data_IF_468589809840
#
_entry.id   IF_468589809840
#
_cell.length_a   1.000
_cell.length_b   1.000
_cell.length_c   1.000
_cell.angle_alpha   90.00
_cell.angle_beta   90.00
_cell.angle_gamma   90.00
#
_symmetry.space_group_name_H-M   'P 1'
#
loop_
_entity.id
_entity.type
_entity.pdbx_description
1 polymer ?
#
# COMPACT_ATOMS: atom_id res chain seq x y z
N UNK A 1 2.88 4.53 -24.39
CA UNK A 1 2.08 5.41 -23.68
C UNK A 1 1.93 4.92 -22.31
N UNK A 2 2.48 6.05 -21.24
CA UNK A 2 2.10 5.92 -19.38
C UNK A 2 0.99 6.68 -19.41
N UNK A 3 0.25 6.20 -18.35
CA UNK A 3 -0.47 6.98 -17.41
C UNK A 3 0.12 7.94 -16.19
N UNK A 4 -0.73 8.88 -16.30
CA UNK A 4 -0.73 10.09 -14.94
C UNK A 4 -0.94 9.15 -13.96
N UNK A 5 -0.38 9.60 -12.96
CA UNK A 5 -0.50 8.52 -11.44
C UNK A 5 -0.33 9.86 -10.35
N UNK A 6 -1.29 10.31 -9.59
CA UNK A 6 -1.40 10.76 -8.60
C UNK A 6 -2.10 10.43 -7.59
N UNK A 7 -0.81 10.40 -5.92
CA UNK A 7 -1.13 9.85 -5.00
C UNK A 7 -1.37 10.61 -4.09
N UNK A 8 -2.53 11.36 -2.95
CA UNK A 8 -2.66 12.30 -2.18
C UNK A 8 -2.78 12.12 -1.10
N UNK A 9 -2.92 12.63 -0.11
CA UNK A 9 -3.30 12.77 1.64
C UNK A 9 -3.81 14.08 1.62
N UNK A 10 -4.40 13.85 2.62
CA UNK A 10 -5.04 15.69 3.23
C UNK A 10 -3.56 16.34 3.47
N UNK A 11 -2.50 15.89 4.12
CA UNK A 11 -1.45 16.68 4.26
C UNK A 11 -0.98 16.98 3.36
N UNK A 12 -0.25 16.15 2.21
CA UNK A 12 1.09 16.60 0.77
C UNK A 12 0.33 15.67 0.24
N UNK A 13 0.87 16.14 -1.22
CA UNK A 13 0.95 15.20 -2.25
C UNK A 13 2.19 14.14 -2.51
N UNK A 14 2.13 12.75 -1.73
CA UNK A 14 3.12 11.68 -1.73
C UNK A 14 3.54 11.25 -3.41
N UNK A 15 2.82 11.28 -3.83
CA UNK A 15 4.14 11.03 -5.66
C UNK A 15 3.05 11.64 -6.63
N UNK A 16 3.71 11.94 -7.53
CA UNK A 16 2.86 12.27 -8.86
C UNK A 16 4.16 11.97 -10.22
N UNK A 17 3.42 11.41 -11.13
CA UNK A 17 4.73 10.97 -11.95
C UNK A 17 3.69 10.11 -13.39
N UNK A 18 4.60 9.94 -14.57
CA UNK A 18 3.50 8.84 -15.53
C UNK A 18 4.59 7.51 -15.35
N UNK A 19 3.01 6.80 -15.20
CA UNK A 19 3.67 4.97 -15.24
C UNK A 19 2.88 4.49 -15.61
N UNK A 20 3.54 3.25 -15.86
CA UNK A 20 3.33 2.19 -16.97
C UNK A 20 1.86 0.72 -15.96
N UNK A 21 1.99 0.77 -14.45
CA UNK A 21 0.80 0.16 -14.30
C UNK A 21 0.76 0.97 -12.73
N UNK A 22 -0.55 0.50 -12.15
CA UNK A 22 -0.79 1.11 -11.04
C UNK A 22 -1.80 -0.24 -10.58
N UNK A 23 -1.15 -1.30 -8.95
CA UNK A 23 -1.96 -2.36 -8.06
C UNK A 23 -2.45 -1.56 -7.41
N UNK A 24 -4.10 -1.76 -7.19
CA UNK A 24 -4.45 -0.88 -5.56
C UNK A 24 -5.37 -1.90 -4.88
N UNK A 25 -5.33 -1.94 -4.04
CA UNK A 25 -6.37 -2.84 -2.98
C UNK A 25 -7.57 -1.95 -2.90
N UNK A 26 -8.39 -2.26 -4.14
CA UNK A 26 -9.61 -2.01 -4.31
C UNK A 26 -10.89 -3.03 -3.45
N UNK A 27 -12.33 -2.21 -3.06
CA UNK A 27 -13.08 -2.40 -2.01
C UNK A 27 -13.35 -4.15 -2.51
N UNK A 28 -13.80 -4.31 -3.45
CA UNK A 28 -14.20 -5.74 -4.42
C UNK A 28 -12.39 -6.80 -4.29
N UNK A 29 -11.66 -6.25 -4.20
CA UNK A 29 -10.33 -6.75 -4.41
C UNK A 29 -9.04 -6.10 -4.97
N UNK A 30 -8.26 -7.09 -5.24
CA UNK A 30 -7.07 -6.25 -5.94
C UNK A 30 -7.31 -5.72 -7.54
N UNK A 31 -7.44 -4.54 -7.99
CA UNK A 31 -7.51 -4.10 -9.16
C UNK A 31 -5.65 -3.90 -9.68
N UNK A 32 -5.69 -4.62 -11.05
CA UNK A 32 -4.67 -3.66 -12.52
C UNK A 32 -4.83 -2.75 -13.18
N UNK A 33 -4.62 -1.25 -12.82
CA UNK A 33 -4.61 -0.49 -14.06
C UNK A 33 -3.86 0.00 -14.71
N UNK A 34 -4.09 -0.45 -16.37
CA UNK A 34 -3.49 0.19 -16.95
C UNK A 34 -3.22 0.98 -17.84
N UNK A 35 -2.39 1.52 -18.92
CA UNK A 35 -3.04 3.33 -19.69
C UNK A 35 -4.12 2.51 -20.77
N UNK A 36 -4.97 3.63 -20.75
CA UNK A 36 -6.29 3.86 -21.52
C UNK A 36 -7.40 2.91 -20.54
N UNK A 37 -7.06 2.44 -19.26
CA UNK A 37 -8.05 1.96 -18.76
C UNK A 37 -9.88 2.61 -18.36
N UNK A 38 -11.19 1.98 -19.02
CA UNK A 38 -12.08 2.44 -18.33
C UNK A 38 -12.14 3.28 -17.27
N UNK A 39 -13.15 4.52 -17.24
CA UNK A 39 -13.36 5.22 -16.08
C UNK A 39 -14.03 4.58 -15.26
N UNK A 40 -13.23 4.82 -13.99
CA UNK A 40 -13.38 4.01 -12.46
C UNK A 40 -13.36 4.45 -11.50
N UNK A 41 -14.37 4.27 -10.44
CA UNK A 41 -14.47 5.38 -9.00
C UNK A 41 -14.56 3.96 -7.86
N UNK A 42 -13.60 3.72 -7.09
CA UNK A 42 -13.47 2.72 -6.22
C UNK A 42 -13.27 3.03 -4.98
N UNK A 43 -13.62 2.61 -3.85
CA UNK A 43 -12.86 2.71 -2.44
C UNK A 43 -11.40 1.88 -2.66
N UNK A 44 -10.77 2.31 -1.43
CA UNK A 44 -9.51 1.42 -1.12
C UNK A 44 -9.57 1.04 0.37
N UNK A 45 -9.22 -0.36 0.47
CA UNK A 45 -9.03 -0.80 1.70
C UNK A 45 -7.71 -0.63 1.84
N UNK A 46 -7.43 -0.57 3.50
CA UNK A 46 -6.12 -0.80 4.07
C UNK A 46 -5.25 -1.81 2.94
N UNK A 47 -3.96 -1.28 2.67
CA UNK A 47 -2.99 -2.23 1.69
C UNK A 47 -1.79 -2.06 0.77
N UNK A 48 -1.43 -2.94 0.47
CA UNK A 48 -0.26 -2.49 -0.76
C UNK A 48 -0.72 -1.86 -1.88
N UNK A 49 -0.10 -0.43 -2.37
CA UNK A 49 -0.48 -0.35 -3.73
C UNK A 49 0.70 0.26 -4.28
N UNK A 50 0.87 -0.89 -5.21
CA UNK A 50 2.14 -0.96 -6.11
C UNK A 50 1.93 -0.05 -7.57
N UNK A 51 3.08 0.52 -7.77
CA UNK A 51 3.32 1.31 -8.85
C UNK A 51 4.45 0.99 -9.64
N UNK A 52 4.39 0.88 -10.69
CA UNK A 52 5.51 0.17 -11.86
C UNK A 52 5.74 0.72 -12.76
N UNK A 53 6.75 1.38 -12.88
CA UNK A 53 7.18 2.68 -13.97
C UNK A 53 8.70 1.94 -14.38
N UNK A 54 9.05 1.88 -15.74
CA UNK A 54 10.36 1.41 -16.51
C UNK A 54 11.19 0.09 -15.94
N UNK A 55 9.90 -0.29 -15.93
CA UNK A 55 9.80 -1.70 -15.30
C UNK A 55 10.25 -2.51 -13.77
N UNK A 56 10.53 -0.73 -12.99
CA UNK A 56 10.95 -0.79 -11.77
C UNK A 56 9.19 -0.87 -10.51
N UNK A 57 9.46 -1.10 -9.49
CA UNK A 57 8.02 -1.60 -8.58
C UNK A 57 8.90 -0.66 -7.44
N UNK A 58 7.84 0.41 -7.20
CA UNK A 58 7.47 1.01 -5.81
C UNK A 58 6.22 0.55 -4.81
N UNK A 59 6.67 0.68 -4.02
CA UNK A 59 5.51 -0.24 -3.08
C UNK A 59 5.25 1.08 -2.05
N UNK A 60 3.68 0.96 -1.85
CA UNK A 60 3.11 2.28 -0.61
C UNK A 60 2.28 1.43 0.05
N UNK A 61 2.21 1.81 1.23
CA UNK A 61 1.22 1.47 2.45
C UNK A 61 0.47 2.64 2.07
N UNK A 62 -0.94 1.79 1.75
CA UNK A 62 -2.29 2.67 1.86
C UNK A 62 -3.12 2.74 3.08
N UNK A 63 -3.65 3.12 3.59
CA UNK A 63 -4.84 3.13 4.70
C UNK A 63 -6.02 2.95 4.67
N UNK A 64 -6.46 3.41 3.29
CA UNK A 64 -7.61 3.62 2.41
C UNK A 64 -7.95 4.82 1.81
N UNK A 65 -8.83 4.54 1.29
CA UNK A 65 -9.25 6.22 0.63
C UNK A 65 -10.19 5.92 -0.52
N UNK A 66 -9.81 6.65 -1.79
CA UNK A 66 -10.63 6.28 -3.14
C UNK A 66 -9.25 6.48 -4.27
N UNK A 67 -9.80 5.79 -4.65
CA UNK A 67 -9.01 5.66 -6.39
C UNK A 67 -10.07 6.31 -7.31
N UNK A 68 -9.59 6.93 -7.95
CA UNK A 68 -10.45 7.19 -9.64
C UNK A 68 -9.57 7.07 -10.69
N UNK A 69 -9.83 6.79 -11.79
CA UNK A 69 -9.16 6.85 -13.14
C UNK A 69 -10.05 7.41 -14.20
N UNK A 70 -9.96 8.44 -14.56
CA UNK A 70 -10.39 9.09 -15.76
C UNK A 70 -9.52 9.48 -16.79
N UNK A 71 -9.91 9.78 -18.02
CA UNK A 71 -8.81 10.43 -19.17
C UNK A 71 -7.60 9.49 -19.23
N UNK A 72 -6.75 8.22 -19.00
CA UNK A 72 -5.75 8.37 -18.87
C UNK A 72 -5.01 8.87 -17.88
N UNK A 73 -5.62 8.82 -16.35
CA UNK A 73 -4.79 9.55 -15.45
C UNK A 73 -5.98 8.50 -14.26
N UNK A 74 -5.24 8.62 -13.16
CA UNK A 74 -5.17 8.04 -11.75
C UNK A 74 -4.72 8.36 -11.06
N UNK A 75 -6.34 8.83 -10.16
CA UNK A 75 -5.88 9.96 -8.75
C UNK A 75 -6.10 8.97 -7.87
N UNK A 76 -5.35 8.72 -6.57
CA UNK A 76 -5.68 8.58 -5.56
C UNK A 76 -5.63 9.04 -4.23
N UNK A 77 -6.57 9.35 -3.97
CA UNK A 77 -7.01 9.98 -2.50
C UNK A 77 -7.12 9.15 -0.60
N UNK A 78 -5.85 8.91 -0.64
CA UNK A 78 -5.50 8.66 0.45
C UNK A 78 -5.77 8.85 1.82
N UNK A 79 -6.82 8.24 2.80
CA UNK A 79 -7.01 8.65 4.34
C UNK A 79 -5.17 9.25 5.08
N UNK A 80 -4.49 8.07 4.74
CA UNK A 80 -2.55 8.39 5.16
C UNK A 80 -2.15 7.06 4.36
N UNK A 81 -0.70 7.67 4.02
CA UNK A 81 0.09 6.77 2.70
C UNK A 81 1.51 6.69 3.18
N UNK A 82 2.40 6.02 2.93
CA UNK A 82 3.42 5.99 3.37
C UNK A 82 4.25 4.96 2.56
N UNK A 83 5.65 5.47 2.05
CA UNK A 83 5.83 4.86 0.87
C UNK A 83 7.33 3.91 1.69
N UNK A 84 7.31 2.58 1.02
CA UNK A 84 8.22 1.41 1.88
C UNK A 84 9.58 2.01 2.21
N UNK A 85 9.88 3.47 1.20
CA UNK A 85 11.37 3.48 1.82
C UNK A 85 10.80 4.49 3.25
N UNK A 86 9.94 5.18 3.15
CA UNK A 86 9.57 6.05 4.34
C UNK A 86 9.24 5.25 5.64
N UNK A 87 9.26 4.40 5.56
CA UNK A 87 8.48 3.42 6.69
C UNK A 87 9.54 2.97 7.81
N UNK A 88 9.49 3.16 9.19
CA UNK A 88 10.10 2.91 10.13
C UNK A 88 9.79 1.85 10.78
N UNK A 89 10.49 0.47 10.49
CA UNK A 89 10.06 -0.72 10.84
C UNK A 89 9.77 -0.62 12.68
N UNK A 90 10.83 -0.51 13.27
CA UNK A 90 10.61 -0.26 14.47
C UNK A 90 9.22 0.20 14.90
N UNK A 91 8.62 1.25 14.48
CA UNK A 91 7.54 1.95 14.74
C UNK A 91 6.27 1.26 14.45
N UNK A 92 6.43 0.42 13.31
CA UNK A 92 5.54 0.00 12.50
C UNK A 92 5.40 -1.34 13.91
N UNK A 93 6.25 -2.53 13.72
CA UNK A 93 5.82 -3.58 14.86
C UNK A 93 5.74 -3.32 16.34
N UNK A 94 5.83 -2.05 17.03
CA UNK A 94 5.29 -1.32 17.83
C UNK A 94 4.09 -1.22 17.48
N UNK A 95 3.46 -0.70 16.60
CA UNK A 95 1.86 -0.57 16.22
C UNK A 95 2.02 -1.82 16.23
N UNK A 96 2.17 -2.73 15.68
CA UNK A 96 1.14 -4.26 15.80
C UNK A 96 0.99 -4.69 16.81
N UNK A 97 1.99 -4.54 17.62
CA UNK A 97 1.96 -5.13 19.36
C UNK A 97 0.82 -4.48 19.80
N UNK A 98 0.81 -2.78 19.98
CA UNK A 98 -0.28 -2.07 20.86
C UNK A 98 -1.66 -2.58 20.26
N UNK A 99 -1.80 -3.01 18.79
CA UNK A 99 -2.74 -2.80 18.02
C UNK A 99 -3.72 -4.46 19.08
N UNK A 100 -2.71 -5.28 18.97
CA UNK A 100 -3.11 -6.58 19.32
C UNK A 100 -3.24 -6.66 20.64
N UNK A 101 -2.85 -5.92 21.51
CA UNK A 101 -2.66 -6.02 23.04
C UNK A 101 -4.50 -5.15 23.63
N UNK A 102 -4.75 -4.34 22.69
CA UNK A 102 -6.04 -3.89 22.82
C UNK A 102 -6.95 -4.28 22.07
N UNK A 103 -6.62 -5.52 21.03
CA UNK A 103 -7.85 -6.23 20.81
C UNK A 103 -7.77 -7.79 22.33
N UNK A 104 -6.69 -8.16 22.88
CA UNK A 104 -6.53 -9.03 23.61
C UNK A 104 -7.84 -8.43 24.61
N UNK A 105 -7.53 -7.01 25.24
CA UNK A 105 -8.54 -6.04 26.04
C UNK A 105 -9.92 -6.36 25.42
N UNK A 106 -10.71 -6.80 26.65
CA UNK A 106 -12.13 -6.78 26.21
C UNK A 106 -13.20 -5.45 26.27
N UNK A 107 -12.98 -4.74 25.07
CA UNK A 107 -13.37 -3.54 24.99
C UNK A 107 -14.25 -3.63 24.35
N UNK A 108 -15.57 -1.97 24.29
CA UNK A 108 -17.01 -2.37 23.27
C UNK A 108 -16.69 -2.86 22.06
N UNK A 109 -17.74 -2.83 21.39
CA UNK A 109 -17.81 -3.52 19.89
C UNK A 109 -17.27 -2.19 19.33
N UNK A 110 -17.02 -0.80 19.31
CA UNK A 110 -16.73 -0.08 18.44
C UNK A 110 -15.21 0.08 18.51
N UNK A 111 -14.42 -0.10 20.03
CA UNK A 111 -13.30 -0.15 20.38
C UNK A 111 -12.28 -1.64 19.60
N UNK A 112 -13.17 -2.89 19.29
CA UNK A 112 -12.96 -3.59 18.98
C UNK A 112 -12.53 -3.52 17.59
N UNK A 113 -13.35 -2.88 17.08
CA UNK A 113 -13.24 -2.64 15.10
C UNK A 113 -12.08 -1.45 15.04
N UNK A 114 -11.96 -0.77 15.97
CA UNK A 114 -11.23 0.63 15.89
C UNK A 114 -9.49 -0.27 16.01
N UNK A 115 -9.38 -1.09 16.91
CA UNK A 115 -8.46 -2.39 17.23
C UNK A 115 -8.05 -2.94 15.83
N UNK A 116 -8.74 -3.69 15.15
CA UNK A 116 -8.57 -4.29 14.19
C UNK A 116 -8.45 -3.56 12.82
N UNK A 117 -9.15 -2.55 12.92
CA UNK A 117 -8.60 -1.13 12.07
C UNK A 117 -7.59 -0.97 12.01
N UNK A 118 -7.04 -0.20 13.57
CA UNK A 118 -5.34 -0.19 13.85
C UNK A 118 -4.38 -1.24 13.04
N UNK A 119 -4.76 -2.50 13.58
CA UNK A 119 -3.96 -3.82 13.55
C UNK A 119 -3.75 -4.09 11.53
N UNK A 120 -4.79 -3.91 10.88
CA UNK A 120 -4.47 -3.57 9.63
C UNK A 120 -3.72 -2.74 8.94
N UNK A 121 -4.02 -1.69 9.50
CA UNK A 121 -2.57 -0.42 8.73
C UNK A 121 -1.59 -0.62 9.24
N UNK A 122 -1.50 -1.28 10.71
CA UNK A 122 0.10 -1.51 11.13
C UNK A 122 0.68 -2.99 10.36
N UNK A 123 -0.05 -3.97 10.22
CA UNK A 123 0.20 -5.02 9.61
C UNK A 123 0.53 -4.85 7.95
N UNK A 124 0.30 -4.25 7.19
CA UNK A 124 0.45 -3.74 6.23
C UNK A 124 2.10 -2.99 5.74
N UNK A 125 2.02 -1.74 6.84
CA UNK A 125 3.26 -1.48 7.07
C UNK A 125 4.51 -2.12 7.41
N UNK A 126 4.38 -3.06 8.15
CA UNK A 126 5.37 -4.06 8.27
C UNK A 126 5.50 -5.57 7.25
N UNK A 127 4.96 -5.54 6.60
CA UNK A 127 4.59 -6.76 5.29
C UNK A 127 5.59 -5.84 4.06
N UNK A 128 5.35 -4.52 4.05
CA UNK A 128 6.00 -3.44 2.55
C UNK A 128 7.82 -3.48 3.05
N UNK A 129 7.77 -3.37 4.77
CA UNK A 129 9.47 -3.37 4.90
C UNK A 129 9.58 -4.46 4.60
N UNK A 130 9.36 -5.54 4.69
CA UNK A 130 9.96 -7.06 5.03
C UNK A 130 9.90 -7.43 3.59
N UNK A 131 9.42 -7.06 2.59
CA UNK A 131 9.24 -7.33 1.03
C UNK A 131 10.54 -6.23 0.50
N UNK A 132 11.12 -5.19 1.05
CA UNK A 132 11.97 -4.01 0.73
C UNK A 132 13.58 -4.83 0.91
N UNK A 133 13.79 -5.26 2.35
CA UNK A 133 14.38 -6.47 2.45
C UNK A 133 14.64 -7.49 2.02
N UNK A 134 15.78 -6.99 1.01
CA UNK A 134 16.09 -8.31 -0.08
C UNK A 134 15.95 -9.50 0.83
N UNK A 135 15.74 -11.11 -0.13
CA UNK A 135 16.10 -12.21 0.59
C UNK A 135 17.86 -12.49 0.72
N UNK A 136 18.22 -12.19 1.66
CA UNK A 136 19.95 -12.02 2.25
C UNK A 136 19.93 -13.84 2.59
N UNK A 137 20.26 -14.26 1.62
CA UNK A 137 20.53 -15.88 1.73
C UNK A 137 20.52 -16.77 1.12
N UNK A 138 19.99 -16.58 -0.82
CA UNK A 138 20.27 -17.73 -1.39
C UNK A 138 20.75 -17.19 -3.00
N UNK A 139 21.72 -17.82 -2.62
CA UNK A 139 23.02 -18.17 -3.58
C UNK A 139 22.38 -19.05 -4.67
N UNK A 140 22.69 -18.84 -5.64
CA UNK A 140 22.48 -19.97 -6.87
C UNK A 140 22.90 -21.11 -6.34
N UNK A 141 23.09 -22.05 -6.44
CA UNK A 141 23.82 -23.32 -6.78
C UNK A 141 24.63 -23.00 -7.84
N UNK A 142 25.87 -23.21 -7.56
CA UNK A 142 26.92 -23.11 -8.61
C UNK A 142 26.80 -23.79 -9.71
N UNK A 143 27.23 -23.58 -10.91
CA UNK A 143 27.63 -24.60 -11.99
C UNK A 143 28.89 -24.75 -11.44
N UNK A 144 28.84 -26.44 -10.91
CA UNK A 144 30.09 -26.73 -11.27
C UNK A 144 29.96 -27.33 -12.14
N UNK A 145 31.32 -27.50 -12.83
CA UNK A 145 31.88 -27.94 -14.01
C UNK A 145 32.07 -29.82 -13.80
#
# INVERSE_FOLDING_TARGET
MPMHLEIITAERQVYSDEVDMVIAPGFDGQLGILPMHAPLMTMLKPGELTVRKDGENMYVAVSGGFMEVLGNKVSVLADACERSDEIDEQRAEQAVQRAQERLANRGSDIELERAVSALRRAQVRVDLVRRRSPRSGQQPPGSGA
#
